data_IF_993146789197
#
_entry.id   IF_993146789197
#
_cell.length_a   1.000
_cell.length_b   1.000
_cell.length_c   1.000
_cell.angle_alpha   90.00
_cell.angle_beta   90.00
_cell.angle_gamma   90.00
#
_symmetry.space_group_name_H-M   'P 1'
#
loop_
_entity.id
_entity.type
_entity.pdbx_description
1 polymer ?
#
# COMPACT_ATOMS: atom_id res chain seq x y z
N UNK A 1 -14.90 -1.80 -0.10
CA UNK A 1 -15.49 -3.29 -0.27
C UNK A 1 -16.89 -3.17 -0.17
N UNK A 2 -17.27 -2.88 1.00
CA UNK A 2 -18.80 -3.48 1.11
C UNK A 2 -19.68 -2.58 -0.21
N UNK A 3 -19.53 -1.28 -1.03
CA UNK A 3 -19.89 -1.06 -2.21
C UNK A 3 -19.49 -1.90 -3.04
N UNK A 4 -19.00 -2.40 -3.51
CA UNK A 4 -18.62 -3.31 -5.06
C UNK A 4 -19.28 -4.69 -4.39
N UNK A 5 -19.61 -5.01 -3.09
CA UNK A 5 -20.76 -6.07 -3.10
C UNK A 5 -22.20 -6.01 -3.31
N UNK A 6 -22.33 -4.43 -3.32
CA UNK A 6 -23.56 -3.87 -3.85
C UNK A 6 -23.89 -3.76 -5.15
N UNK A 7 -22.70 -3.99 -5.71
CA UNK A 7 -22.33 -4.43 -7.22
C UNK A 7 -22.17 -5.61 -8.16
N UNK A 8 -22.37 -6.37 -7.33
CA UNK A 8 -22.42 -7.70 -7.51
C UNK A 8 -20.73 -8.61 -7.42
N UNK A 9 -19.80 -7.77 -6.44
CA UNK A 9 -18.52 -8.65 -6.97
C UNK A 9 -19.03 -9.38 -5.50
N UNK A 10 -17.99 -10.61 -5.42
CA UNK A 10 -17.74 -11.33 -4.30
C UNK A 10 -16.42 -11.02 -3.56
N UNK A 11 -16.55 -10.46 -2.51
CA UNK A 11 -15.98 -10.04 -1.36
C UNK A 11 -15.23 -11.07 -0.02
N UNK A 12 -14.16 -11.36 -0.60
CA UNK A 12 -13.38 -12.37 0.44
C UNK A 12 -12.22 -11.18 1.48
N UNK A 13 -12.35 -11.60 2.32
CA UNK A 13 -11.32 -10.89 3.57
C UNK A 13 -10.40 -11.94 4.04
N UNK A 14 -8.88 -12.08 3.86
CA UNK A 14 -7.98 -13.18 3.86
C UNK A 14 -7.32 -12.49 5.55
N UNK A 15 -7.46 -14.12 6.44
CA UNK A 15 -6.97 -14.00 7.70
C UNK A 15 -5.55 -13.31 8.13
N UNK A 16 -5.72 -12.85 9.23
CA UNK A 16 -4.10 -12.53 9.37
C UNK A 16 -3.93 -13.79 10.34
N UNK A 17 -2.81 -13.67 10.47
CA UNK A 17 -2.26 -14.47 12.38
C UNK A 17 -2.03 -13.59 13.27
N UNK A 18 -1.55 -14.37 14.77
CA UNK A 18 -1.91 -13.63 15.85
C UNK A 18 -0.48 -12.51 15.72
N UNK A 19 0.63 -12.66 14.76
CA UNK A 19 1.79 -11.56 15.03
C UNK A 19 0.95 -10.63 13.66
N UNK A 20 -0.22 -10.63 12.98
CA UNK A 20 -0.75 -9.75 12.30
C UNK A 20 -0.19 -9.64 10.62
N UNK A 21 0.78 -10.81 10.18
CA UNK A 21 0.67 -11.04 8.65
C UNK A 21 -0.35 -11.83 8.38
N UNK A 22 0.04 -11.51 7.11
CA UNK A 22 -1.31 -12.40 6.40
C UNK A 22 -1.13 -13.98 6.33
N UNK A 23 -2.04 -14.82 6.63
CA UNK A 23 -2.29 -15.96 6.26
C UNK A 23 -2.22 -16.28 4.96
N UNK A 24 -0.82 -16.37 4.40
CA UNK A 24 -0.95 -16.88 2.98
C UNK A 24 -1.63 -18.31 2.68
N UNK A 25 -1.81 -18.92 2.89
CA UNK A 25 -2.16 -20.62 3.11
C UNK A 25 -3.88 -20.22 3.17
N UNK A 26 -4.28 -19.82 3.47
CA UNK A 26 -5.94 -18.86 3.87
C UNK A 26 -5.78 -17.98 2.41
N UNK A 27 -4.87 -16.96 1.84
CA UNK A 27 -4.71 -16.62 0.83
C UNK A 27 -5.02 -17.62 -0.89
N UNK A 28 -3.96 -18.57 -0.26
CA UNK A 28 -4.49 -19.76 -1.22
C UNK A 28 -5.55 -20.27 -1.55
N UNK A 29 -6.48 -20.63 -0.21
CA UNK A 29 -7.56 -20.97 -0.52
C UNK A 29 -8.45 -20.19 -1.23
N UNK A 30 -8.30 -19.12 -1.23
CA UNK A 30 -9.71 -17.75 -1.32
C UNK A 30 -9.63 -17.51 -2.70
N UNK A 31 -8.23 -17.35 -2.85
CA UNK A 31 -7.91 -17.13 -4.54
C UNK A 31 -8.26 -18.32 -5.23
N UNK A 32 -9.07 -17.91 -6.73
CA UNK A 32 -9.14 -18.78 -7.49
C UNK A 32 -9.32 -18.48 -9.04
N UNK A 33 -9.54 -18.89 -10.21
CA UNK A 33 -9.93 -18.32 -11.82
C UNK A 33 -10.48 -17.22 -12.01
N UNK A 34 -11.71 -16.40 -11.12
CA UNK A 34 -12.55 -15.91 -10.87
C UNK A 34 -11.83 -14.29 -10.08
N UNK A 35 -11.25 -14.67 -9.21
CA UNK A 35 -10.16 -13.69 -8.88
C UNK A 35 -10.03 -12.48 -9.59
N UNK A 36 -10.45 -11.16 -9.39
CA UNK A 36 -9.38 -10.16 -10.33
C UNK A 36 -8.78 -9.11 -10.04
N UNK A 37 -9.24 -8.88 -8.50
CA UNK A 37 -7.77 -8.47 -8.15
C UNK A 37 -7.91 -8.82 -6.28
N UNK A 38 -6.88 -8.61 -5.91
CA UNK A 38 -6.23 -9.12 -4.51
C UNK A 38 -5.65 -7.17 -4.17
N UNK A 39 -5.97 -7.33 -2.55
CA UNK A 39 -5.54 -5.75 -2.58
C UNK A 39 -5.10 -5.74 -0.91
N UNK A 40 -3.68 -5.11 -0.82
CA UNK A 40 -3.29 -5.92 0.76
C UNK A 40 -3.05 -4.00 0.97
N UNK A 41 -2.57 -3.51 2.44
CA UNK A 41 -1.72 -2.67 2.83
C UNK A 41 -0.28 -3.45 2.56
N UNK A 42 -0.04 -2.65 2.27
CA UNK A 42 2.00 -2.77 2.44
C UNK A 42 2.33 -2.79 3.97
N UNK A 43 2.01 -2.09 4.75
CA UNK A 43 2.75 -1.52 6.04
C UNK A 43 0.91 -1.15 7.14
N UNK A 44 0.56 -2.19 7.71
CA UNK A 44 -0.92 -1.54 8.44
C UNK A 44 -0.35 -0.56 9.09
N UNK A 45 -1.45 0.50 9.86
CA UNK A 45 -1.51 2.02 9.66
C UNK A 45 -1.69 2.35 11.78
N UNK A 46 -1.82 0.71 12.49
CA UNK A 46 -2.35 1.14 13.42
C UNK A 46 -1.31 0.13 14.02
N UNK A 47 -0.86 -1.27 13.67
CA UNK A 47 0.38 -2.04 14.43
C UNK A 47 1.92 -1.80 13.81
N UNK A 48 1.65 -1.10 12.70
CA UNK A 48 2.96 -1.04 11.62
C UNK A 48 3.58 -2.37 10.61
N UNK A 49 2.82 -3.56 11.22
CA UNK A 49 3.41 -4.74 10.74
C UNK A 49 3.34 -4.38 9.30
N UNK A 50 4.99 -4.84 8.75
CA UNK A 50 5.17 -4.81 7.09
C UNK A 50 4.79 -6.49 6.91
N UNK A 51 3.76 -6.27 5.63
CA UNK A 51 3.44 -7.94 5.13
C UNK A 51 4.46 -8.04 4.02
N UNK A 52 4.41 -9.63 3.65
CA UNK A 52 5.37 -10.05 2.59
C UNK A 52 4.49 -9.95 1.15
N UNK A 53 5.23 -8.91 0.52
CA UNK A 53 4.50 -8.82 -0.83
C UNK A 53 4.89 -9.76 -1.52
N UNK A 54 6.06 -10.07 -1.58
CA UNK A 54 7.53 -10.77 -2.42
C UNK A 54 6.14 -11.90 -2.74
N UNK A 55 6.03 -12.83 -0.89
CA UNK A 55 5.49 -14.28 -0.75
C UNK A 55 3.59 -13.94 -1.94
N UNK A 56 3.40 -13.23 -1.35
CA UNK A 56 1.59 -12.51 -1.82
C UNK A 56 2.09 -12.56 -3.46
N UNK A 57 2.43 -11.86 -4.13
CA UNK A 57 2.98 -11.58 -5.46
C UNK A 57 3.07 -13.36 -6.45
N UNK A 58 3.80 -13.71 -5.48
CA UNK A 58 3.44 -15.31 -6.10
C UNK A 58 2.70 -16.04 -6.42
N UNK A 59 1.88 -15.86 -4.99
CA UNK A 59 0.79 -16.30 -5.26
C UNK A 59 -0.03 -16.23 -6.08
N UNK A 60 -0.67 -14.27 -6.07
CA UNK A 60 -2.02 -13.92 -7.29
C UNK A 60 -0.57 -14.07 -8.65
N UNK A 61 0.17 -14.03 -9.26
CA UNK A 61 0.87 -13.99 -10.05
C UNK A 61 0.82 -15.65 -10.29
N UNK A 62 0.12 -17.07 -10.02
CA UNK A 62 -0.16 -18.36 -10.23
C UNK A 62 -1.61 -17.82 -11.63
N UNK A 63 -2.52 -16.72 -11.19
CA UNK A 63 -3.64 -16.25 -11.50
C UNK A 63 -3.68 -15.35 -12.61
N UNK A 64 -3.84 -15.11 -13.94
CA UNK A 64 -3.30 -14.40 -15.25
C UNK A 64 -4.29 -13.42 -15.05
N UNK A 65 -5.70 -13.76 -14.51
CA UNK A 65 -6.48 -12.63 -14.55
C UNK A 65 -6.44 -11.63 -13.32
N UNK A 66 -5.55 -12.19 -12.31
CA UNK A 66 -5.84 -11.60 -11.25
C UNK A 66 -4.85 -10.40 -11.20
N UNK A 67 -5.49 -9.14 -10.60
CA UNK A 67 -4.08 -7.97 -10.47
C UNK A 67 -4.00 -8.08 -8.99
N UNK A 68 -2.73 -7.10 -8.80
CA UNK A 68 -2.22 -7.34 -7.54
C UNK A 68 -1.82 -5.92 -7.19
N UNK A 69 -3.06 -5.16 -6.40
CA UNK A 69 -2.36 -3.97 -6.14
C UNK A 69 -1.97 -3.91 -4.36
N UNK A 70 -1.41 -2.74 -4.04
CA UNK A 70 -0.68 -2.44 -2.70
C UNK A 70 -1.16 -1.06 -2.20
N UNK A 71 -1.50 -0.72 -1.32
CA UNK A 71 -1.58 0.19 -0.62
C UNK A 71 -0.52 0.48 0.31
N UNK A 72 0.71 1.27 -0.08
CA UNK A 72 1.75 1.60 0.36
C UNK A 72 1.66 3.52 1.00
N UNK A 73 0.69 3.26 1.25
CA UNK A 73 0.42 4.61 1.98
C UNK A 73 1.53 4.57 3.51
N UNK A 74 1.67 4.08 4.17
CA UNK A 74 1.72 4.28 5.06
C UNK A 74 3.62 3.27 4.93
N UNK A 75 3.97 2.51 3.63
CA UNK A 75 5.13 2.30 3.57
C UNK A 75 6.39 3.40 2.71
N UNK A 76 5.93 4.05 1.95
CA UNK A 76 6.35 4.95 0.75
C UNK A 76 7.24 5.79 2.11
N UNK A 77 8.30 6.02 1.69
CA UNK A 77 9.32 7.02 2.48
C UNK A 77 9.43 6.47 3.46
N UNK A 78 9.43 5.23 4.31
CA UNK A 78 9.63 4.66 5.36
C UNK A 78 10.23 3.14 5.21
N UNK A 79 10.28 2.46 4.12
CA UNK A 79 10.63 1.25 4.07
C UNK A 79 11.22 1.10 2.39
N UNK A 80 12.10 0.68 1.89
CA UNK A 80 11.75 0.15 0.48
C UNK A 80 10.83 -0.54 -0.19
N UNK A 81 10.34 -0.13 -1.51
CA UNK A 81 9.69 -0.56 -2.18
C UNK A 81 9.95 -0.84 -4.02
N UNK A 82 9.64 -2.15 -3.86
CA UNK A 82 10.51 -2.64 -5.13
C UNK A 82 8.78 -3.02 -6.24
N UNK A 83 8.33 -1.92 -7.06
CA UNK A 83 7.41 -1.85 -7.75
C UNK A 83 6.93 -3.32 -9.11
N UNK A 84 7.88 -4.15 -9.10
CA UNK A 84 7.69 -5.25 -9.67
C UNK A 84 7.28 -5.99 -9.36
N UNK A 85 6.75 -6.36 -7.97
CA UNK A 85 6.24 -7.53 -7.54
C UNK A 85 4.27 -6.98 -7.54
N UNK A 86 3.83 -5.90 -8.10
CA UNK A 86 2.94 -5.38 -7.95
C UNK A 86 2.22 -5.23 -9.17
N UNK A 87 1.25 -4.92 -9.49
CA UNK A 87 0.58 -4.15 -10.68
C UNK A 87 0.12 -2.97 -10.48
N UNK A 88 -0.45 -2.40 -8.97
CA UNK A 88 -0.78 -1.40 -8.69
C UNK A 88 -0.33 -1.22 -7.48
N UNK A 89 -0.25 -0.31 -7.20
CA UNK A 89 -0.16 1.00 -5.89
C UNK A 89 -0.43 2.14 -5.88
N UNK A 90 -0.98 2.49 -4.44
CA UNK A 90 -1.26 3.39 -4.04
C UNK A 90 -0.75 4.15 -2.76
N UNK A 91 -0.87 5.43 -2.79
CA UNK A 91 -0.25 6.19 -1.60
C UNK A 91 -0.52 7.64 -1.74
N UNK A 92 -0.87 8.08 -0.06
CA UNK A 92 -1.04 9.72 0.19
C UNK A 92 -0.17 10.58 0.69
N UNK A 93 -0.10 11.85 0.08
CA UNK A 93 0.84 12.64 0.10
C UNK A 93 1.37 13.04 1.73
N UNK A 94 -0.03 13.22 2.43
CA UNK A 94 0.01 13.75 3.76
C UNK A 94 0.85 12.93 4.71
N UNK A 95 0.99 11.51 4.35
CA UNK A 95 1.99 10.24 5.54
C UNK A 95 3.32 10.44 4.71
N UNK A 96 3.83 11.20 3.73
CA UNK A 96 4.88 11.70 3.42
C UNK A 96 5.24 13.37 3.62
N UNK A 97 4.69 14.42 4.71
CA UNK A 97 4.87 15.68 4.74
C UNK A 97 4.12 16.34 3.74
N UNK A 98 3.78 15.80 2.37
CA UNK A 98 2.69 16.57 1.52
C UNK A 98 1.73 16.71 2.38
N UNK A 99 1.47 17.70 1.27
CA UNK A 99 -0.29 18.33 1.45
C UNK A 99 -1.46 17.25 1.51
N UNK A 100 -2.27 17.93 2.28
CA UNK A 100 -3.58 16.53 2.16
C UNK A 100 -4.18 16.89 1.00
N UNK A 101 -5.28 15.76 0.36
CA UNK A 101 -5.88 16.01 -0.76
C UNK A 101 -5.27 15.75 -1.69
N UNK A 102 -4.25 15.18 -1.65
CA UNK A 102 -4.08 14.11 -3.01
C UNK A 102 -3.22 13.28 -2.80
N UNK A 103 -3.34 12.03 -3.98
CA UNK A 103 -2.32 11.10 -3.87
C UNK A 103 -2.42 10.55 -4.69
N UNK A 104 -1.88 9.62 -5.11
CA UNK A 104 -0.94 8.69 -6.03
C UNK A 104 -1.20 7.51 -6.39
N UNK A 105 -2.03 7.02 -7.41
CA UNK A 105 -2.49 5.59 -8.51
C UNK A 105 -0.86 5.29 -9.50
N UNK A 106 0.20 4.37 -9.15
CA UNK A 106 0.96 4.22 -9.94
C UNK A 106 0.38 2.59 -10.46
N UNK A 107 -0.03 2.57 -12.37
CA UNK A 107 0.27 0.96 -12.29
C UNK A 107 1.13 1.09 -13.44
N UNK A 108 0.85 -0.75 -13.92
CA UNK A 108 1.59 -0.84 -14.99
C UNK A 108 1.06 -0.51 -16.55
N UNK A 109 1.79 -0.02 -17.52
CA UNK A 109 1.34 0.48 -19.07
C UNK A 109 0.17 -0.04 -19.43
N UNK A 110 0.87 -1.75 -19.11
CA UNK A 110 -0.08 -2.46 -19.72
C UNK A 110 -1.59 -2.96 -19.49
N UNK A 111 -1.73 -2.11 -18.57
CA UNK A 111 -3.39 -2.06 -17.53
C UNK A 111 -4.60 -0.99 -17.86
N UNK A 112 -5.27 -1.46 -18.98
CA UNK A 112 -6.46 -0.76 -18.63
C UNK A 112 -7.15 -0.28 -17.78
N UNK A 113 -7.72 0.71 -17.13
CA UNK A 113 -8.50 1.44 -16.49
C UNK A 113 -9.17 2.36 -17.30
N UNK A 114 -11.14 2.40 -16.99
CA UNK A 114 -11.80 3.18 -16.97
C UNK A 114 -11.67 4.37 -16.60
N UNK A 115 -11.92 5.68 -16.62
CA UNK A 115 -12.26 6.77 -15.83
C UNK A 115 -13.22 7.05 -14.89
N UNK A 116 -13.11 7.42 -13.46
CA UNK A 116 -13.92 7.67 -12.36
C UNK A 116 -14.80 9.07 -12.87
N UNK A 117 -13.96 9.98 -13.35
CA UNK A 117 -14.18 11.44 -13.23
C UNK A 117 -14.29 11.66 -15.16
N UNK A 118 -15.66 11.65 -15.63
CA UNK A 118 -15.65 11.96 -16.88
C UNK A 118 -15.46 13.39 -17.37
N UNK A 119 -15.65 13.68 -18.44
CA UNK A 119 -15.88 15.43 -18.98
C UNK A 119 -14.56 15.41 -20.42
N UNK A 120 -14.62 16.86 -20.15
CA UNK A 120 -13.53 17.33 -21.66
C UNK A 120 -12.29 16.66 -21.32
N UNK A 121 -11.68 16.92 -22.52
CA UNK A 121 -10.24 16.13 -22.89
C UNK A 121 -9.49 17.39 -22.15
N UNK A 122 -8.70 16.78 -20.72
CA UNK A 122 -7.32 16.76 -20.37
C UNK A 122 -6.21 16.62 -20.53
N UNK A 123 -4.93 17.06 -19.60
CA UNK A 123 -3.53 16.36 -19.42
C UNK A 123 -3.81 14.98 -19.64
N UNK A 124 -4.56 14.20 -18.90
CA UNK A 124 -4.34 13.03 -18.65
C UNK A 124 -5.39 12.15 -19.32
N UNK A 125 -5.99 11.20 -20.00
CA UNK A 125 -6.94 10.04 -20.55
C UNK A 125 -7.22 9.38 -19.30
N UNK A 126 -7.33 9.67 -18.09
CA UNK A 126 -6.98 8.89 -16.74
C UNK A 126 -8.18 9.62 -15.75
N UNK A 127 -8.60 10.72 -16.04
CA UNK A 127 -9.54 11.67 -15.51
C UNK A 127 -9.40 13.23 -15.78
N UNK A 128 -11.00 13.44 -16.12
CA UNK A 128 -11.34 15.28 -16.58
C UNK A 128 -11.01 16.10 -15.45
N UNK A 129 -10.94 17.42 -15.71
CA UNK A 129 -10.76 18.61 -14.93
C UNK A 129 -8.73 19.43 -15.11
N UNK A 130 -8.85 20.11 -14.77
CA UNK A 130 -8.02 20.83 -14.28
C UNK A 130 -6.96 20.06 -13.34
N UNK A 131 -5.72 20.04 -13.36
CA UNK A 131 -4.78 18.87 -12.30
C UNK A 131 -4.03 20.35 -11.00
N UNK A 132 -4.69 19.99 -9.86
CA UNK A 132 -4.32 20.93 -8.76
C UNK A 132 -2.74 20.81 -8.85
N UNK A 133 -2.00 21.40 -9.71
CA UNK A 133 -0.55 22.16 -9.61
C UNK A 133 0.31 22.18 -8.31
N UNK A 134 -0.46 22.82 -7.32
CA UNK A 134 0.27 23.19 -5.92
C UNK A 134 0.15 21.83 -5.06
N UNK A 135 -0.81 21.08 -5.43
CA UNK A 135 -0.88 19.38 -4.76
C UNK A 135 0.20 18.53 -5.03
N UNK A 136 0.16 18.98 -6.85
CA UNK A 136 0.96 18.16 -7.38
C UNK A 136 2.46 17.89 -6.92
N UNK A 137 2.74 19.52 -7.14
CA UNK A 137 4.46 20.24 -6.62
C UNK A 137 4.46 19.60 -5.12
N UNK A 138 3.71 19.64 -4.40
CA UNK A 138 3.84 19.47 -2.64
C UNK A 138 3.84 18.23 -2.74
N UNK A 139 3.44 17.70 -3.69
CA UNK A 139 3.72 15.45 -3.28
C UNK A 139 5.20 15.34 -3.93
N UNK A 140 5.43 16.04 -5.34
CA UNK A 140 6.68 15.93 -6.03
C UNK A 140 7.77 16.26 -4.75
N UNK A 141 7.76 17.58 -3.93
CA UNK A 141 8.66 17.79 -3.41
C UNK A 141 8.69 16.74 -1.90
N UNK A 142 7.50 16.31 -1.59
CA UNK A 142 7.83 15.20 -0.55
C UNK A 142 8.58 13.77 -0.71
N UNK A 143 8.08 13.44 -1.70
CA UNK A 143 8.87 12.32 -2.62
C UNK A 143 10.56 12.72 -2.45
N UNK A 144 10.85 13.76 -3.48
CA UNK A 144 12.46 14.30 -3.56
C UNK A 144 13.06 14.20 -2.47
N UNK A 145 12.50 14.26 -1.11
CA UNK A 145 12.81 14.70 0.39
C UNK A 145 12.50 13.18 0.95
N UNK A 146 12.58 11.95 0.79
CA UNK A 146 11.85 11.06 1.54
C UNK A 146 12.17 9.98 0.98
N UNK A 147 12.60 9.92 -0.65
CA UNK A 147 12.75 8.78 -0.90
C UNK A 147 14.62 8.74 -0.70
N UNK A 148 15.25 9.46 -1.41
CA UNK A 148 16.61 9.61 -0.75
C UNK A 148 17.07 9.24 0.78
N UNK A 149 16.61 9.01 1.44
CA UNK A 149 16.47 9.27 3.03
C UNK A 149 15.82 7.92 3.91
N UNK A 150 15.46 6.99 3.26
CA UNK A 150 14.73 6.13 3.02
C UNK A 150 15.35 4.84 4.44
N UNK A 151 16.70 4.88 3.89
CA UNK A 151 17.33 3.49 4.69
C UNK A 151 18.04 4.57 6.18
N UNK A 152 18.35 5.72 5.79
CA UNK A 152 18.75 6.34 7.35
C UNK A 152 17.97 6.85 8.04
N UNK A 153 16.87 7.13 7.81
CA UNK A 153 15.54 7.23 8.68
C UNK A 153 14.95 5.96 9.38
N UNK A 154 15.03 5.31 8.71
CA UNK A 154 14.41 3.68 8.64
C UNK A 154 15.52 2.98 10.19
N UNK A 155 17.38 3.11 10.08
CA UNK A 155 17.79 2.77 10.52
C UNK A 155 17.76 3.72 12.33
N UNK A 156 17.62 5.39 11.45
CA UNK A 156 17.45 6.30 13.04
C UNK A 156 16.27 5.50 14.13
N UNK A 157 14.68 5.31 13.25
CA UNK A 157 13.56 4.93 14.57
C UNK A 157 14.25 3.73 14.98
N UNK A 158 14.78 2.86 13.64
CA UNK A 158 15.15 1.25 14.47
C UNK A 158 15.48 1.22 15.73
N UNK A 159 16.60 1.71 15.87
CA UNK A 159 17.38 2.07 17.35
C UNK A 159 16.64 2.90 18.47
N UNK A 160 16.05 4.08 18.01
CA UNK A 160 14.95 4.71 19.00
C UNK A 160 14.01 3.56 19.25
N UNK A 161 13.51 2.66 18.48
CA UNK A 161 12.45 1.46 18.98
C UNK A 161 13.04 0.43 19.60
N UNK A 162 14.74 -0.05 19.18
CA UNK A 162 15.46 -1.17 20.28
C UNK A 162 15.26 -0.20 21.74
N UNK A 163 16.02 1.29 21.77
CA UNK A 163 15.71 1.04 23.01
C UNK A 163 14.82 1.57 23.94
N UNK A 164 13.47 1.94 23.23
CA UNK A 164 12.56 1.94 24.40
C UNK A 164 11.52 0.87 24.87
N UNK A 165 12.07 -0.38 23.63
CA UNK A 165 12.00 -1.78 23.97
C UNK A 165 12.45 -2.20 24.72
N UNK A 166 14.11 -2.06 25.17
CA UNK A 166 14.97 -2.29 26.28
C UNK A 166 14.39 -1.89 27.53
N UNK A 167 14.54 -0.76 27.41
CA UNK A 167 14.07 -0.05 28.46
C UNK A 167 12.77 -0.75 28.92
N UNK A 168 11.62 -0.93 28.27
CA UNK A 168 9.72 -1.86 28.37
C UNK A 168 10.20 -3.32 29.06
N UNK A 169 11.30 -4.32 28.71
CA UNK A 169 11.16 -5.16 28.75
C UNK A 169 11.90 -5.29 30.14
N UNK A 170 12.29 -4.51 30.91
CA UNK A 170 12.71 -4.49 32.79
C UNK A 170 11.44 -4.56 32.90
N UNK A 171 10.01 -4.72 32.70
CA UNK A 171 9.10 -4.18 33.59
C UNK A 171 8.42 -6.13 33.45
N UNK A 172 8.25 -7.07 34.46
CA UNK A 172 7.12 -8.23 34.56
C UNK A 172 6.03 -7.90 33.93
N UNK A 173 5.44 -7.35 33.98
CA UNK A 173 4.36 -6.59 33.76
C UNK A 173 3.58 -5.56 31.99
N UNK A 174 5.07 -5.37 31.82
CA UNK A 174 4.64 -5.06 30.39
C UNK A 174 5.03 -6.17 29.04
N UNK A 175 4.01 -6.12 28.36
CA UNK A 175 4.17 -7.31 27.00
C UNK A 175 4.40 -6.21 26.11
N UNK A 176 5.36 -6.58 25.01
CA UNK A 176 5.65 -5.89 23.90
C UNK A 176 4.89 -6.68 22.67
N UNK A 177 4.17 -6.93 22.08
CA UNK A 177 3.86 -7.27 20.92
C UNK A 177 4.76 -7.06 19.83
#
# INVERSE_FOLDING_TARGET
CKYLEKKGFVIDYVKVKSDGMIDLDDLKRLINDNTILVSIAMVDSELGIKQDIKGISRIVREYPKCYFHVDATQAIGKVNIDFSDMDFMSMSAHKIFGMKGIGLLIKRDNIVIDNLIHGGKSTTDFRSGTPALPLICSLMKALELVIPNVDSNYEYVSRINTIIKDNLSKYDDIHIN
#
